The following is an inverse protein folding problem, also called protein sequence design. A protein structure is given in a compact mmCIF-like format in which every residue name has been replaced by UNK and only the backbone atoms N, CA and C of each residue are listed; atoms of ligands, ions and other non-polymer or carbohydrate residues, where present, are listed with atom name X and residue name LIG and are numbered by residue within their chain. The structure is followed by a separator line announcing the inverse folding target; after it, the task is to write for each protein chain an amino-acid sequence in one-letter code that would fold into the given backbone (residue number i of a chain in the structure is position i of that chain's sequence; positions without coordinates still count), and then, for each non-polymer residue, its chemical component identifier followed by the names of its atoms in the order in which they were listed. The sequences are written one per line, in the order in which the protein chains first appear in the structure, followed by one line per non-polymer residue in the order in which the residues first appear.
data_IF_151616016814
#
_entry.id   IF_151616016814
#
_cell.length_a   1.000
_cell.length_b   1.000
_cell.length_c   1.000
_cell.angle_alpha   90.00
_cell.angle_beta   90.00
_cell.angle_gamma   90.00
#
_symmetry.space_group_name_H-M   'P 1'
#
loop_
_entity.id
_entity.type
_entity.pdbx_description
1 polymer ?
#
# COMPACT_ATOMS: atom_id res chain seq x y z
N UNK A 1 13.40 12.52 3.10
CA UNK A 1 13.61 11.27 2.23
C UNK A 1 12.30 10.53 2.71
N UNK A 2 11.36 10.58 1.51
CA UNK A 2 9.95 10.42 1.73
C UNK A 2 9.98 8.70 2.16
N UNK A 3 9.24 8.35 2.87
CA UNK A 3 9.25 6.83 2.98
C UNK A 3 8.21 6.63 1.88
N UNK A 4 8.50 5.46 1.50
CA UNK A 4 7.64 4.69 -0.44
C UNK A 4 7.03 3.48 1.04
N UNK A 5 5.46 3.19 0.32
CA UNK A 5 5.07 2.09 1.09
C UNK A 5 3.92 1.46 0.43
N UNK A 6 4.43 0.20 -0.09
CA UNK A 6 4.04 -0.80 -1.17
C UNK A 6 2.52 -1.04 -0.79
N UNK A 7 1.65 -0.52 -0.79
CA UNK A 7 -0.01 -0.93 -0.43
C UNK A 7 -0.76 -1.52 -1.52
N UNK A 8 -1.27 -2.76 -1.31
CA UNK A 8 -2.76 -2.77 -2.40
C UNK A 8 -3.73 -2.18 -1.80
N UNK A 9 -4.52 -1.55 -2.30
CA UNK A 9 -5.59 -0.90 -1.98
C UNK A 9 -6.95 -1.66 -2.76
N UNK A 10 -8.10 -1.62 -2.31
CA UNK A 10 -9.04 -2.18 -3.44
C UNK A 10 -10.48 -1.76 -2.65
N UNK A 11 -11.52 -1.60 -3.66
CA UNK A 11 -12.72 -1.35 -3.12
C UNK A 11 -13.54 -2.15 -2.69
N UNK A 12 -13.64 -2.58 -1.41
CA UNK A 12 -14.47 -3.57 -0.33
C UNK A 12 -16.09 -3.07 0.16
N UNK A 13 -17.11 -2.65 -0.53
CA UNK A 13 -17.83 -1.63 -0.09
C UNK A 13 -18.89 -2.71 0.43
N UNK A 14 -18.97 -4.11 1.07
CA UNK A 14 -20.12 -4.56 1.31
C UNK A 14 -20.30 -5.69 2.60
N UNK A 15 -19.29 -4.94 3.69
CA UNK A 15 -19.05 -5.92 5.17
C UNK A 15 -19.98 -4.64 5.85
N UNK A 16 -20.60 -3.89 5.74
CA UNK A 16 -21.35 -3.19 6.61
C UNK A 16 -22.77 -2.79 6.25
N UNK A 17 -23.53 -2.56 6.89
CA UNK A 17 -25.25 -2.45 6.92
C UNK A 17 -25.53 -1.78 5.51
N UNK A 18 -24.76 -0.37 5.25
CA UNK A 18 -25.03 0.74 3.87
C UNK A 18 -24.12 0.36 3.13
N UNK A 19 -24.21 0.75 1.89
CA UNK A 19 -23.29 0.58 0.90
C UNK A 19 -22.64 2.24 0.74
N UNK A 20 -21.41 2.81 0.89
CA UNK A 20 -21.11 3.64 0.72
C UNK A 20 -21.26 4.17 -0.83
N UNK A 21 -20.71 5.20 -0.98
CA UNK A 21 -20.88 5.19 -2.44
C UNK A 21 -19.63 5.20 -3.50
N UNK A 22 -19.42 5.08 -4.23
CA UNK A 22 -18.47 4.87 -5.67
C UNK A 22 -17.98 6.66 -5.76
N UNK A 23 -16.14 6.55 -4.96
CA UNK A 23 -16.06 7.53 -5.39
C UNK A 23 -14.22 7.37 -4.69
N UNK A 24 -13.92 8.44 -5.59
CA UNK A 24 -12.14 8.35 -5.98
C UNK A 24 -11.75 7.68 -4.24
N UNK A 25 -10.52 7.00 -4.68
CA UNK A 25 -9.67 6.69 -3.12
C UNK A 25 -9.07 8.03 -2.46
N UNK A 26 -9.43 8.03 -1.22
CA UNK A 26 -9.20 9.01 -0.38
C UNK A 26 -7.80 8.78 -0.10
N UNK A 27 -6.65 10.12 0.51
CA UNK A 27 -5.37 9.95 0.70
C UNK A 27 -5.12 8.67 1.65
N UNK A 28 -4.01 8.12 1.21
CA UNK A 28 -2.92 6.84 1.54
C UNK A 28 -2.94 7.43 3.32
N UNK A 29 -2.51 8.32 3.40
CA UNK A 29 -2.87 8.45 5.28
C UNK A 29 -4.34 8.68 5.86
N UNK A 30 -5.29 8.90 5.01
CA UNK A 30 -6.42 8.74 5.66
C UNK A 30 -7.08 7.04 6.09
N UNK A 31 -6.80 6.51 4.71
CA UNK A 31 -7.09 5.04 4.23
C UNK A 31 -6.27 4.32 5.41
N UNK A 32 -4.94 4.48 5.68
CA UNK A 32 -4.19 4.00 6.69
C UNK A 32 -4.34 4.15 8.05
N UNK A 33 -5.26 5.50 8.28
CA UNK A 33 -5.87 6.05 9.70
C UNK A 33 -7.26 5.31 10.07
N UNK A 34 -7.91 4.45 8.83
CA UNK A 34 -9.31 4.52 8.92
C UNK A 34 -9.55 3.32 10.01
N UNK A 35 -10.78 3.39 10.33
CA UNK A 35 -11.15 2.03 11.67
C UNK A 35 -12.57 1.73 10.99
N UNK A 36 -13.05 1.98 10.42
CA UNK A 36 -14.43 1.31 9.80
C UNK A 36 -13.84 1.38 8.34
N UNK A 37 -14.53 1.09 7.36
CA UNK A 37 -15.34 1.28 5.94
C UNK A 37 -15.72 1.95 5.54
N UNK A 38 -16.78 2.60 6.09
CA UNK A 38 -16.96 4.09 5.99
C UNK A 38 -16.60 5.49 5.94
N UNK A 39 -15.26 5.44 7.32
CA UNK A 39 -13.62 6.07 7.06
C UNK A 39 -12.49 6.08 5.84
N UNK A 40 -12.79 5.07 5.43
CA UNK A 40 -12.07 4.77 4.16
C UNK A 40 -12.14 4.86 2.77
N UNK A 41 -14.05 5.28 3.06
CA UNK A 41 -14.90 5.48 1.60
C UNK A 41 -15.09 4.18 1.21
N UNK A 42 -15.56 3.11 1.56
CA UNK A 42 -15.14 1.63 0.96
C UNK A 42 -13.91 0.98 0.54
N UNK A 43 -13.18 1.81 1.18
CA UNK A 43 -11.69 1.33 0.83
C UNK A 43 -11.06 0.40 1.46
N UNK A 44 -10.75 -0.58 0.89
CA UNK A 44 -9.40 -1.25 2.60
C UNK A 44 -8.03 -1.12 1.42
N UNK A 45 -7.57 -0.59 2.57
CA UNK A 45 -5.80 -1.16 2.71
C UNK A 45 -5.22 -2.39 3.26
N UNK A 46 -4.03 -2.88 2.40
CA UNK A 46 -3.37 -3.83 3.01
C UNK A 46 -1.36 -3.48 2.59
N UNK A 47 -0.83 -3.29 3.74
CA UNK A 47 0.57 -3.40 3.50
C UNK A 47 1.28 -4.59 2.89
N UNK A 48 1.73 -4.57 1.81
CA UNK A 48 2.44 -5.48 1.33
C UNK A 48 3.28 -6.36 2.36
N UNK A 49 2.94 -8.21 2.10
CA UNK A 49 4.30 -8.96 2.81
C UNK A 49 5.46 -8.83 2.05
N UNK A 50 6.90 -8.71 3.02
CA UNK A 50 7.92 -9.09 2.43
C UNK A 50 7.70 -10.30 1.53
N UNK A 51 8.58 -9.63 0.60
CA UNK A 51 8.93 -10.56 -1.21
C UNK A 51 9.18 -9.99 -2.01
N UNK A 52 9.16 -10.44 -3.21
CA UNK A 52 9.41 -9.78 -4.57
C UNK A 52 7.88 -9.15 -4.86
N UNK A 53 8.27 -7.69 -5.62
CA UNK A 53 7.21 -6.92 -5.91
C UNK A 53 8.01 -6.36 -7.40
N UNK A 54 6.96 -7.00 -8.37
CA UNK A 54 7.10 -6.62 -9.97
C UNK A 54 6.26 -5.60 -10.42
N UNK A 55 6.52 -4.43 -11.30
CA UNK A 55 6.12 -3.37 -11.74
C UNK A 55 6.25 -3.18 -12.91
N UNK A 56 5.06 -3.33 -13.49
CA UNK A 56 5.33 -2.80 -15.49
C UNK A 56 4.55 -1.43 -15.84
N UNK A 57 5.03 -1.09 -16.14
CA UNK A 57 4.83 0.37 -16.28
C UNK A 57 3.79 0.01 -17.97
N UNK A 58 2.42 0.63 -17.91
CA UNK A 58 1.54 0.40 -19.37
C UNK A 58 1.90 1.06 -20.21
N UNK A 59 2.82 2.35 -20.20
CA UNK A 59 3.04 3.57 -21.31
C UNK A 59 3.77 3.00 -22.46
N UNK A 60 4.24 1.58 -22.83
CA UNK A 60 4.95 1.41 -23.71
C UNK A 60 4.82 -0.36 -23.82
N UNK A 61 3.82 -0.92 -24.87
CA UNK A 61 3.21 -2.48 -24.89
C UNK A 61 4.70 -3.24 -25.01
N UNK A 62 5.58 -2.30 -25.73
CA UNK A 62 6.64 -2.94 -26.62
C UNK A 62 7.89 -2.57 -25.30
N UNK A 63 7.82 -1.87 -24.93
CA UNK A 63 9.21 -1.54 -24.03
C UNK A 63 9.12 -0.98 -22.39
N UNK A 64 7.83 -0.95 -22.09
CA UNK A 64 7.31 -1.00 -20.89
C UNK A 64 8.54 -1.09 -19.80
N UNK A 65 8.88 -0.59 -18.81
CA UNK A 65 9.83 -0.84 -17.95
C UNK A 65 9.34 -1.48 -17.03
N UNK A 66 10.35 -2.47 -16.73
CA UNK A 66 9.63 -3.52 -16.00
C UNK A 66 10.80 -3.27 -14.46
N UNK A 67 10.10 -2.89 -13.32
CA UNK A 67 10.87 -2.63 -11.88
C UNK A 67 10.59 -4.05 -11.22
N UNK A 68 11.68 -4.30 -10.47
CA UNK A 68 12.20 -5.31 -9.10
C UNK A 68 12.65 -4.96 -8.66
N UNK A 69 11.61 -5.23 -7.77
CA UNK A 69 12.20 -4.16 -6.24
C UNK A 69 12.52 -5.78 -4.77
N UNK A 70 12.83 -5.51 -4.12
CA UNK A 70 12.86 -6.83 -3.06
C UNK A 70 12.74 -5.88 -1.65
N UNK A 71 11.06 -6.03 -1.59
CA UNK A 71 10.76 -5.56 -0.34
C UNK A 71 10.63 -6.19 1.20
N UNK A 72 11.58 -5.44 1.95
CA UNK A 72 11.92 -6.37 3.57
C UNK A 72 11.28 -5.56 4.41
N UNK A 73 10.66 -5.68 5.42
CA UNK A 73 9.93 -5.20 6.68
C UNK A 73 11.31 -5.45 7.73
N UNK A 74 11.72 -4.19 7.86
CA UNK A 74 12.83 -4.17 9.19
C UNK A 74 11.86 -3.75 10.55
N UNK A 75 12.11 -4.35 11.84
CA UNK A 75 11.77 -4.60 13.21
C UNK A 75 12.98 -3.47 13.62
N UNK A 76 12.89 -2.13 13.89
CA UNK A 76 13.72 -1.44 15.18
C UNK A 76 12.71 -1.75 16.34
N UNK A 77 14.07 -1.95 17.23
CA UNK A 77 13.22 -2.13 18.27
C UNK A 77 14.21 -1.19 18.69
N UNK A 78 13.70 0.19 19.06
CA UNK A 78 14.07 1.26 19.86
C UNK A 78 13.38 1.18 21.43
N UNK A 79 14.01 1.38 22.57
CA UNK A 79 14.25 1.28 23.71
C UNK A 79 12.44 2.07 24.09
N UNK A 80 11.71 2.80 23.61
CA UNK A 80 10.67 3.12 24.51
C UNK A 80 9.93 2.82 22.68
N UNK A 81 9.36 2.75 21.54
CA UNK A 81 8.36 2.81 20.38
C UNK A 81 9.26 1.69 19.65
N UNK A 82 8.30 0.47 19.21
CA UNK A 82 8.87 -0.25 17.80
C UNK A 82 8.65 0.74 16.50
N UNK A 83 9.02 1.29 15.75
CA UNK A 83 8.89 1.87 14.37
C UNK A 83 9.40 0.60 13.41
N UNK A 84 8.34 0.30 12.63
CA UNK A 84 8.58 -0.41 11.63
C UNK A 84 9.11 0.88 10.33
N UNK A 85 10.27 -0.14 9.89
CA UNK A 85 10.92 0.41 8.56
C UNK A 85 10.97 -0.43 7.74
N UNK A 86 10.17 -0.12 6.53
CA UNK A 86 10.24 -0.47 5.29
C UNK A 86 11.47 -0.19 4.35
N UNK A 87 12.08 -1.08 3.20
CA UNK A 87 13.17 -0.80 2.64
C UNK A 87 12.94 -1.33 1.32
N UNK A 88 12.91 -0.70 0.35
CA UNK A 88 13.41 -1.53 -1.23
C UNK A 88 14.74 -1.11 -1.49
N UNK A 89 15.18 -2.31 -1.96
CA UNK A 89 16.46 -2.36 -2.55
C UNK A 89 15.71 -2.49 -4.48
N UNK A 90 16.06 -1.59 -4.99
CA UNK A 90 16.17 -2.15 -6.52
C UNK A 90 17.28 -3.19 -7.39
N UNK A 91 16.87 -3.97 -8.03
CA UNK A 91 17.49 -4.86 -8.70
C UNK A 91 17.78 -4.35 -10.38
N UNK A 92 18.90 -3.88 -10.31
CA UNK A 92 19.53 -3.79 -11.66
C UNK A 92 19.61 -5.31 -12.54
#
# INVERSE_FOLDING_TARGET
MTAIYPVRFAYANFFEESLEKAAEPPSINTMMGASTIADGKGYVIRLLRQGWVYIREEDDSANGHFHIFKYTKQKKTAPLKSSLINTFLKTN
#
